data_IF_561666178982
#
_entry.id   IF_561666178982
#
_cell.length_a   1.000
_cell.length_b   1.000
_cell.length_c   1.000
_cell.angle_alpha   90.00
_cell.angle_beta   90.00
_cell.angle_gamma   90.00
#
_symmetry.space_group_name_H-M   'P 1'
#
loop_
_entity.id
_entity.type
_entity.pdbx_description
1 polymer ?
#
# COMPACT_ATOMS: atom_id res chain seq x y z
N UNK A 1 5.36 8.03 6.62
CA UNK A 1 4.88 7.87 5.15
C UNK A 1 6.24 8.69 4.07
N UNK A 2 6.78 7.92 3.07
CA UNK A 2 7.57 8.69 2.23
C UNK A 2 6.50 8.18 0.66
N UNK A 3 6.15 9.18 0.34
CA UNK A 3 4.97 9.21 -0.65
C UNK A 3 6.13 9.10 -1.99
N UNK A 4 5.37 9.28 -3.35
CA UNK A 4 6.10 8.83 -4.40
C UNK A 4 7.12 10.04 -4.97
N UNK A 5 8.08 10.29 -4.55
CA UNK A 5 8.84 11.81 -4.87
C UNK A 5 9.97 11.41 -4.94
N UNK A 6 11.25 12.26 -5.57
CA UNK A 6 12.46 12.26 -5.96
C UNK A 6 13.00 11.13 -4.85
N UNK A 7 13.45 10.37 -5.00
CA UNK A 7 14.60 9.31 -4.23
C UNK A 7 15.32 9.98 -2.90
N UNK A 8 16.19 11.38 -3.69
CA UNK A 8 17.01 12.09 -2.98
C UNK A 8 15.93 12.55 -1.68
N UNK A 9 14.65 13.49 -2.11
CA UNK A 9 14.36 13.78 -0.81
C UNK A 9 14.02 13.38 0.07
N UNK A 10 13.18 12.35 -0.48
CA UNK A 10 12.56 10.99 0.42
C UNK A 10 13.75 10.20 1.56
N UNK A 11 14.73 10.10 0.61
CA UNK A 11 16.21 9.96 1.89
C UNK A 11 16.07 11.06 2.37
N UNK A 12 16.69 12.28 2.54
CA UNK A 12 16.88 13.59 2.75
C UNK A 12 15.39 14.01 4.31
N UNK A 13 14.41 13.39 4.09
CA UNK A 13 13.20 13.88 5.22
C UNK A 13 13.17 12.55 6.06
N UNK A 14 13.88 10.83 5.43
CA UNK A 14 14.23 9.32 6.17
C UNK A 14 15.07 10.66 7.15
N UNK A 15 16.52 11.11 7.43
CA UNK A 15 17.20 10.82 7.79
C UNK A 15 17.00 11.95 8.77
N UNK A 16 16.01 13.12 8.44
CA UNK A 16 15.66 14.19 9.72
C UNK A 16 14.58 13.61 10.63
N UNK A 17 14.29 12.51 10.04
CA UNK A 17 13.34 11.50 11.17
C UNK A 17 14.00 10.85 12.11
N UNK A 18 13.41 11.62 13.54
CA UNK A 18 14.30 10.83 14.64
C UNK A 18 13.17 9.88 14.87
N UNK A 19 13.77 8.77 15.16
CA UNK A 19 12.95 7.43 16.12
C UNK A 19 11.65 7.17 15.31
N UNK A 20 11.62 7.13 14.41
CA UNK A 20 10.06 6.65 13.09
C UNK A 20 9.82 5.57 13.46
N UNK A 21 8.84 4.67 14.25
CA UNK A 21 7.80 3.87 14.71
C UNK A 21 7.62 3.23 13.56
N UNK A 22 7.63 3.31 12.25
CA UNK A 22 7.32 2.45 11.51
C UNK A 22 7.16 2.89 9.99
N UNK A 23 8.12 3.04 9.11
CA UNK A 23 8.53 3.62 8.09
C UNK A 23 7.39 3.44 6.45
N UNK A 24 7.21 3.35 5.31
CA UNK A 24 6.11 3.28 4.61
C UNK A 24 6.69 4.25 3.75
N UNK A 25 7.66 3.36 2.58
CA UNK A 25 7.42 3.89 1.15
C UNK A 25 6.84 3.56 0.29
N UNK A 26 6.42 4.48 -1.29
CA UNK A 26 5.48 3.94 -2.58
C UNK A 26 6.71 4.65 -3.21
N UNK A 27 6.75 4.08 -4.54
CA UNK A 27 7.62 4.93 -5.86
C UNK A 27 6.96 4.33 -7.21
N UNK A 28 7.53 4.86 -8.19
CA UNK A 28 6.99 4.73 -9.57
C UNK A 28 7.92 4.45 -10.48
N UNK A 29 7.62 3.58 -11.39
CA UNK A 29 8.57 3.27 -12.80
C UNK A 29 9.31 4.27 -12.54
N UNK A 30 9.17 5.40 -13.16
CA UNK A 30 10.45 6.84 -13.63
C UNK A 30 11.44 6.28 -12.18
N UNK A 31 11.47 6.47 -11.19
CA UNK A 31 11.89 6.35 -10.17
C UNK A 31 13.42 5.32 -10.02
N UNK A 32 12.48 3.83 -10.72
CA UNK A 32 13.07 2.27 -10.79
C UNK A 32 14.08 2.68 -11.57
N UNK A 33 13.66 3.48 -12.93
CA UNK A 33 14.42 3.50 -13.88
C UNK A 33 15.69 4.08 -14.09
N UNK A 34 15.31 5.46 -13.47
CA UNK A 34 16.15 6.70 -13.04
C UNK A 34 17.34 6.53 -12.37
N UNK A 35 16.52 5.90 -10.77
CA UNK A 35 17.03 6.27 -9.90
C UNK A 35 17.48 5.02 -8.92
N UNK A 36 17.64 4.18 -9.71
CA UNK A 36 18.23 2.84 -8.66
C UNK A 36 18.04 3.11 -7.74
N UNK A 37 20.14 3.08 -7.68
CA UNK A 37 20.99 3.16 -6.27
C UNK A 37 20.30 3.74 -5.30
N UNK A 38 20.10 4.99 -5.52
CA UNK A 38 19.21 5.65 -4.44
C UNK A 38 17.89 4.88 -3.91
N UNK A 39 17.25 4.82 -4.64
CA UNK A 39 15.77 3.75 -4.31
C UNK A 39 16.18 2.78 -3.66
N UNK A 40 17.33 1.64 -4.12
CA UNK A 40 17.64 0.90 -3.29
C UNK A 40 18.05 1.05 -1.71
N UNK A 41 19.11 2.04 -1.59
CA UNK A 41 19.49 2.52 0.08
C UNK A 41 18.48 2.71 0.74
N UNK A 42 17.09 3.65 0.22
CA UNK A 42 15.75 3.96 0.46
C UNK A 42 14.92 2.65 1.32
N UNK A 43 14.73 1.77 0.39
CA UNK A 43 14.38 0.44 0.30
C UNK A 43 14.95 -0.56 1.38
N UNK A 44 16.20 -0.37 1.31
CA UNK A 44 17.05 -1.01 2.43
C UNK A 44 16.60 -0.20 3.75
N UNK A 45 15.53 0.68 4.29
CA UNK A 45 15.96 1.43 5.30
C UNK A 45 14.33 1.70 5.62
N UNK A 46 13.50 1.03 5.22
CA UNK A 46 12.05 1.15 5.52
C UNK A 46 11.42 -0.37 5.78
N UNK A 47 10.46 -0.05 6.61
CA UNK A 47 9.69 -1.46 7.77
C UNK A 47 8.85 -1.94 6.55
N UNK A 48 7.91 -1.50 5.52
CA UNK A 48 7.06 -1.72 4.50
C UNK A 48 7.28 -0.55 3.21
N UNK A 49 7.50 -1.11 2.12
CA UNK A 49 7.44 -1.26 0.41
C UNK A 49 6.17 -1.10 0.17
N UNK A 50 5.16 -0.43 -0.60
CA UNK A 50 3.96 -0.34 -1.56
C UNK A 50 4.58 -0.18 -2.52
N UNK A 51 4.52 -1.12 -3.65
CA UNK A 51 4.24 -1.36 -4.93
C UNK A 51 3.20 -1.80 -5.88
N UNK A 52 2.87 -1.63 -7.40
CA UNK A 52 2.29 -2.09 -8.12
C UNK A 52 2.58 -3.70 -8.89
N UNK A 53 2.29 -4.32 -8.81
CA UNK A 53 2.66 -5.54 -9.80
C UNK A 53 4.01 -5.59 -10.85
N UNK A 54 3.53 -4.49 -11.84
CA UNK A 54 4.46 -3.62 -12.62
C UNK A 54 5.66 -3.62 -12.21
N UNK A 55 5.99 -2.79 -11.10
CA UNK A 55 7.25 -2.05 -10.19
C UNK A 55 7.76 -3.45 -9.34
N UNK A 56 7.03 -3.90 -8.55
CA UNK A 56 7.55 -5.62 -8.02
C UNK A 56 8.30 -5.67 -9.45
N UNK A 57 8.02 -6.39 -10.34
CA UNK A 57 8.52 -7.26 -11.43
C UNK A 57 9.76 -6.63 -11.88
N UNK A 58 9.74 -5.30 -12.06
CA UNK A 58 10.83 -4.34 -12.59
C UNK A 58 12.01 -4.38 -11.08
N UNK A 59 11.52 -4.15 -10.18
CA UNK A 59 12.67 -3.79 -8.81
C UNK A 59 13.19 -5.07 -8.99
N UNK A 60 12.68 -7.07 -9.25
CA UNK A 60 13.06 -7.76 -8.42
C UNK A 60 13.23 -8.50 -9.64
N UNK A 61 13.21 -8.06 -11.02
CA UNK A 61 13.01 -9.05 -12.29
C UNK A 61 12.93 -10.42 -12.25
N UNK A 62 11.55 -10.42 -11.72
CA UNK A 62 10.88 -11.83 -11.61
C UNK A 62 8.85 -11.85 -12.07
N UNK A 63 8.91 -12.58 -12.18
CA UNK A 63 6.97 -12.78 -13.35
C UNK A 63 6.45 -13.36 -11.72
N UNK A 64 7.06 -14.00 -10.57
CA UNK A 64 6.29 -14.04 -10.00
C UNK A 64 6.00 -13.47 -9.02
N UNK A 65 4.97 -12.76 -7.95
CA UNK A 65 4.69 -11.72 -7.32
C UNK A 65 5.16 -12.15 -6.17
N UNK A 66 5.46 -14.08 -5.56
CA UNK A 66 5.68 -13.97 -4.39
C UNK A 66 7.12 -14.36 -4.09
N UNK A 67 8.01 -14.24 -5.61
CA UNK A 67 9.53 -14.35 -5.47
C UNK A 67 9.54 -12.89 -5.60
N UNK A 68 9.28 -12.11 -6.07
CA UNK A 68 9.22 -10.59 -5.90
C UNK A 68 8.91 -10.11 -4.44
N UNK A 69 8.07 -10.24 -3.87
CA UNK A 69 7.70 -10.10 -2.65
C UNK A 69 9.23 -10.47 -1.61
N UNK A 70 9.90 -11.71 -1.80
CA UNK A 70 10.80 -12.08 -1.26
C UNK A 70 12.15 -11.55 -1.34
N UNK A 71 12.66 -11.12 -2.56
CA UNK A 71 13.23 -10.36 -3.69
C UNK A 71 13.67 -9.18 -2.42
N UNK A 72 12.03 -8.05 -2.78
CA UNK A 72 11.94 -7.15 -1.97
C UNK A 72 12.08 -7.18 -0.05
N UNK A 73 11.57 -8.23 0.03
CA UNK A 73 11.98 -8.04 1.38
C UNK A 73 13.74 -8.54 2.05
N UNK A 74 14.41 -9.01 1.04
CA UNK A 74 15.43 -9.11 1.19
C UNK A 74 16.40 -8.01 1.07
N UNK A 75 15.26 -7.03 0.61
CA UNK A 75 16.46 -5.43 0.27
C UNK A 75 16.30 -5.00 1.59
N UNK A 76 15.71 -5.30 2.46
CA UNK A 76 15.63 -4.43 3.72
C UNK A 76 13.83 -4.59 4.24
N UNK A 77 13.02 -4.45 4.09
CA UNK A 77 11.78 -4.28 4.50
C UNK A 77 10.96 -5.35 4.85
N UNK A 78 10.25 -5.73 6.13
CA UNK A 78 10.07 -6.81 6.41
C UNK A 78 8.52 -7.23 5.69
N UNK A 79 8.02 -5.88 5.04
CA UNK A 79 6.55 -5.53 4.55
C UNK A 79 6.82 -5.71 3.25
N UNK A 80 5.84 -6.04 2.79
CA UNK A 80 5.53 -5.81 1.14
C UNK A 80 4.04 -5.51 1.19
N UNK A 81 3.41 -4.42 0.29
CA UNK A 81 2.46 -4.89 -0.55
C UNK A 81 2.11 -4.97 -1.93
N UNK A 82 1.85 -5.66 -2.75
CA UNK A 82 1.51 -5.74 -4.10
C UNK A 82 0.14 -5.20 -4.09
N UNK A 83 0.34 -3.48 -5.09
CA UNK A 83 -0.84 -3.31 -5.43
C UNK A 83 -1.44 -3.70 -6.50
N UNK A 84 -2.98 -4.39 -7.02
CA UNK A 84 -3.33 -5.23 -8.28
C UNK A 84 -4.12 -4.39 -8.92
N UNK A 85 -4.42 -2.98 -9.12
CA UNK A 85 -5.50 -2.63 -9.56
C UNK A 85 -6.86 -3.01 -8.97
N UNK A 86 -7.58 -3.24 -10.04
CA UNK A 86 -9.14 -4.00 -9.84
C UNK A 86 -9.35 -5.46 -9.21
N UNK A 87 -7.52 -6.23 -8.77
CA UNK A 87 -7.91 -7.07 -8.17
C UNK A 87 -7.75 -7.25 -6.09
N UNK A 88 -7.01 -5.84 -6.21
CA UNK A 88 -7.09 -5.56 -4.99
C UNK A 88 -5.01 -5.34 -4.61
N UNK A 89 -5.10 -6.01 -3.35
CA UNK A 89 -3.92 -5.90 -3.03
C UNK A 89 -3.13 -7.55 -2.15
N UNK A 90 -2.07 -7.52 -2.48
CA UNK A 90 -1.47 -8.60 -1.23
C UNK A 90 -0.38 -8.04 -0.46
N UNK A 91 -0.25 -8.19 1.28
CA UNK A 91 0.36 -7.95 2.08
C UNK A 91 1.26 -9.32 2.84
N UNK A 92 2.49 -9.08 2.03
CA UNK A 92 3.56 -10.09 2.89
C UNK A 92 4.42 -9.31 4.07
N UNK A 93 4.18 -10.20 5.42
CA UNK A 93 4.69 -9.74 6.43
C UNK A 93 5.63 -11.39 6.87
N UNK A 94 7.05 -11.16 6.79
CA UNK A 94 7.71 -12.60 7.28
C UNK A 94 7.03 -13.68 6.38
N UNK A 95 6.49 -14.57 6.75
CA UNK A 95 6.28 -15.74 6.04
C UNK A 95 4.89 -15.89 5.91
N UNK A 96 4.31 -14.79 6.48
CA UNK A 96 2.28 -14.44 6.12
C UNK A 96 1.84 -13.64 5.00
N UNK A 97 0.91 -14.07 4.47
CA UNK A 97 0.16 -13.33 3.59
C UNK A 97 -0.92 -13.08 3.85
N UNK A 98 -1.38 -12.05 3.08
CA UNK A 98 -2.46 -11.74 3.14
C UNK A 98 -3.15 -11.18 2.10
N UNK A 99 -4.05 -11.47 1.20
CA UNK A 99 -5.02 -11.30 0.00
C UNK A 99 -5.87 -9.80 0.59
N UNK A 100 -6.33 -8.85 0.30
CA UNK A 100 -7.32 -7.75 0.39
C UNK A 100 -7.91 -7.98 -1.20
N UNK A 101 -9.11 -8.05 -1.31
CA UNK A 101 -9.82 -7.81 -2.81
C UNK A 101 -9.65 -6.54 -3.06
N UNK A 102 -9.88 -5.76 -4.40
CA UNK A 102 -10.90 -4.38 -4.07
C UNK A 102 -12.12 -4.37 -4.22
N UNK A 103 -13.19 -3.35 -3.96
CA UNK A 103 -14.35 -3.35 -3.75
C UNK A 103 -15.14 -3.40 -4.71
N UNK A 104 -16.17 -4.35 -4.88
CA UNK A 104 -16.39 -4.58 -6.40
C UNK A 104 -17.55 -3.15 -6.75
N UNK A 105 -16.98 -2.65 -7.75
CA UNK A 105 -17.89 -0.77 -8.27
C UNK A 105 -18.85 -1.32 -9.52
N UNK A 106 -19.61 -0.68 -9.95
CA UNK A 106 -20.27 -1.03 -11.32
C UNK A 106 -20.17 0.14 -12.02
N UNK A 107 -19.12 1.26 -11.65
CA UNK A 107 -18.56 1.96 -12.50
C UNK A 107 -17.12 2.73 -11.81
N UNK A 108 -16.44 2.58 -12.80
CA UNK A 108 -14.71 3.70 -11.97
C UNK A 108 -14.80 4.01 -12.90
N UNK A 109 -14.81 5.93 -12.78
CA UNK A 109 -14.61 7.53 -13.29
C UNK A 109 -13.16 7.57 -13.31
N UNK A 110 -12.01 7.66 -12.36
CA UNK A 110 -10.79 7.43 -12.42
C UNK A 110 -10.02 6.96 -11.70
N UNK A 111 -9.14 5.64 -12.24
CA UNK A 111 -8.17 5.13 -10.93
C UNK A 111 -7.01 5.87 -10.61
N UNK A 112 -6.64 7.31 -11.32
CA UNK A 112 -5.79 8.19 -10.51
C UNK A 112 -5.83 8.16 -9.44
N UNK A 113 -4.86 8.12 -8.56
CA UNK A 113 -4.21 8.52 -6.71
C UNK A 113 -4.87 7.20 -5.97
N UNK A 114 -5.65 6.07 -7.14
CA UNK A 114 -5.95 5.18 -5.69
C UNK A 114 -5.13 3.99 -5.42
N UNK A 115 -3.87 4.45 -5.85
CA UNK A 115 -2.89 3.90 -5.06
C UNK A 115 -2.22 4.44 -3.63
N UNK A 116 -2.25 6.18 -3.79
CA UNK A 116 -1.98 7.01 -2.94
C UNK A 116 -2.49 6.79 -1.69
N UNK A 117 -4.37 6.90 -2.47
CA UNK A 117 -5.42 6.63 -1.83
C UNK A 117 -5.11 5.71 -0.33
N UNK A 118 -4.98 4.77 -1.18
CA UNK A 118 -4.65 2.91 -0.37
C UNK A 118 -3.94 3.13 0.71
N UNK A 119 -2.87 3.75 -0.10
CA UNK A 119 -1.15 3.77 1.54
C UNK A 119 -1.75 4.83 2.00
N UNK A 120 -2.56 6.08 1.95
CA UNK A 120 -2.09 7.01 2.78
C UNK A 120 -3.07 6.20 3.65
N UNK A 121 -4.57 5.63 3.43
CA UNK A 121 -5.69 4.85 4.44
C UNK A 121 -5.26 3.74 4.89
N UNK A 122 -4.30 2.96 4.91
CA UNK A 122 -3.75 1.66 5.36
C UNK A 122 -2.63 2.74 5.94
N UNK A 123 -1.70 3.88 6.11
CA UNK A 123 -1.03 4.21 7.12
C UNK A 123 -1.51 4.99 8.10
N UNK A 124 -2.76 5.75 7.64
CA UNK A 124 -3.57 6.49 8.51
C UNK A 124 -4.51 5.27 9.56
N UNK A 125 -4.47 4.33 9.01
CA UNK A 125 -5.45 2.98 10.43
C UNK A 125 -4.51 2.02 11.20
N UNK A 126 -3.01 2.32 10.30
CA UNK A 126 -1.85 1.84 10.85
C UNK A 126 -1.60 2.26 12.35
N UNK A 127 -1.42 3.87 12.05
CA UNK A 127 -1.49 4.94 13.12
C UNK A 127 -1.66 4.79 14.31
N UNK A 128 -3.19 4.23 14.34
CA UNK A 128 -4.16 4.55 15.49
C UNK A 128 -3.83 2.80 16.12
N UNK A 129 -2.85 2.40 15.48
CA UNK A 129 -2.90 0.66 16.35
C UNK A 129 -1.60 1.16 17.43
N UNK A 130 -2.22 0.13 18.63
CA UNK A 130 -1.06 0.53 19.75
C UNK A 130 0.35 -0.71 19.19
N UNK A 131 -0.16 -1.55 18.96
CA UNK A 131 1.20 -2.71 18.51
C UNK A 131 1.00 -2.71 17.04
N UNK A 132 1.69 -2.59 16.06
CA UNK A 132 2.31 -3.25 14.56
C UNK A 132 1.83 -4.39 14.21
N UNK A 133 0.77 -5.35 14.76
CA UNK A 133 0.82 -6.58 14.53
C UNK A 133 0.62 -7.01 13.33
N UNK A 134 0.60 -8.02 12.39
CA UNK A 134 0.01 -8.54 11.52
C UNK A 134 -1.48 -8.80 11.23
N UNK A 135 -2.24 -8.84 12.22
CA UNK A 135 -3.63 -8.71 12.21
C UNK A 135 -3.88 -6.88 12.34
N UNK A 136 -3.29 -5.96 12.81
CA UNK A 136 -3.62 -4.58 12.50
C UNK A 136 -3.41 -4.09 11.21
N UNK A 137 -1.80 -4.70 10.63
CA UNK A 137 -1.66 -4.27 8.84
C UNK A 137 -2.89 -5.41 8.22
N UNK A 138 -3.67 -5.83 8.42
CA UNK A 138 -4.65 -6.68 7.63
C UNK A 138 -5.86 -5.98 7.56
N UNK A 139 -6.24 -5.58 8.91
CA UNK A 139 -7.20 -4.28 9.47
C UNK A 139 -6.84 -2.71 8.42
N UNK A 140 -5.30 -2.23 8.50
CA UNK A 140 -5.06 -1.21 7.82
C UNK A 140 -4.98 -1.33 6.10
N UNK A 141 -4.70 -2.89 5.64
CA UNK A 141 -5.06 -2.99 3.91
C UNK A 141 -6.41 -2.69 3.88
N UNK A 142 -7.69 -3.91 4.62
CA UNK A 142 -8.85 -3.40 3.97
C UNK A 142 -9.12 -1.92 4.33
N UNK A 143 -8.75 -0.82 5.07
CA UNK A 143 -9.32 0.33 5.29
C UNK A 143 -8.42 0.67 4.14
N UNK A 144 -7.77 0.71 3.47
CA UNK A 144 -7.32 1.32 2.40
C UNK A 144 -7.53 1.18 1.08
N UNK A 145 -8.03 -0.68 0.87
CA UNK A 145 -9.05 -0.60 -0.10
C UNK A 145 -10.41 -0.25 -0.38
N UNK A 146 -10.70 0.42 1.27
CA UNK A 146 -12.24 0.89 1.38
C UNK A 146 -11.75 2.34 0.57
N UNK A 147 -10.55 2.81 1.08
CA UNK A 147 -10.22 4.47 0.69
C UNK A 147 -10.23 4.12 -0.65
N UNK A 148 -9.23 3.47 -1.17
CA UNK A 148 -9.26 3.57 -2.77
C UNK A 148 -10.56 3.38 -3.46
N UNK A 149 -11.61 2.60 -3.00
CA UNK A 149 -13.09 2.49 -3.71
C UNK A 149 -13.78 3.47 -3.53
N UNK A 150 -13.39 4.73 -3.00
CA UNK A 150 -14.11 5.78 -2.92
C UNK A 150 -13.57 6.89 -3.94
N UNK A 151 -11.90 6.69 -4.25
CA UNK A 151 -11.47 7.50 -4.96
C UNK A 151 -11.78 7.27 -6.22
N UNK A 152 -11.57 6.02 -6.70
CA UNK A 152 -11.86 5.99 -8.32
C UNK A 152 -13.41 5.71 -8.69
N UNK A 153 -14.60 6.37 -7.98
CA UNK A 153 -15.82 6.69 -8.01
C UNK A 153 -16.05 8.23 -8.45
N UNK A 154 -15.08 9.06 -8.49
CA UNK A 154 -15.10 10.67 -8.97
C UNK A 154 -13.53 11.06 -9.30
N UNK A 155 -13.54 12.30 -10.15
CA UNK A 155 -12.16 12.60 -10.40
C UNK A 155 -11.32 13.67 -9.39
N UNK A 156 -10.34 13.25 -9.05
CA UNK A 156 -9.40 14.03 -7.98
C UNK A 156 -9.90 13.41 -6.73
N UNK A 157 -10.07 14.38 -5.43
CA UNK A 157 -10.51 14.00 -4.17
C UNK A 157 -11.81 14.27 -3.83
N UNK A 158 -12.41 14.47 -4.75
CA UNK A 158 -14.13 15.11 -4.62
C UNK A 158 -14.98 14.11 -3.53
N UNK A 159 -14.72 12.66 -3.93
CA UNK A 159 -15.41 11.41 -3.16
C UNK A 159 -14.40 11.27 -1.69
N UNK A 160 -13.84 11.57 -1.46
CA UNK A 160 -12.60 11.69 -0.42
C UNK A 160 -12.93 12.95 0.24
N UNK A 161 -12.74 14.23 -0.18
CA UNK A 161 -13.66 15.41 0.65
C UNK A 161 -14.97 14.86 1.52
N UNK A 162 -15.68 14.40 0.73
CA UNK A 162 -17.06 13.91 1.28
C UNK A 162 -17.09 12.85 1.87
N UNK A 163 -15.84 11.88 2.49
CA UNK A 163 -16.46 10.74 2.87
C UNK A 163 -16.20 10.92 4.45
N UNK A 164 -16.89 10.10 5.04
CA UNK A 164 -17.02 10.17 6.64
C UNK A 164 -16.82 8.79 7.09
N UNK A 165 -16.31 8.62 8.39
CA UNK A 165 -15.90 7.70 9.15
C UNK A 165 -17.55 6.59 8.94
N UNK A 166 -18.90 7.02 8.80
CA UNK A 166 -20.03 6.29 8.98
C UNK A 166 -19.72 5.37 7.63
N UNK A 167 -19.76 6.40 6.62
CA UNK A 167 -19.20 5.91 4.89
C UNK A 167 -18.19 4.41 5.29
N UNK A 168 -16.87 4.97 5.75
CA UNK A 168 -16.07 4.26 5.61
C UNK A 168 -16.16 2.51 6.05
N UNK A 169 -16.68 2.89 7.71
CA UNK A 169 -16.96 2.05 8.40
C UNK A 169 -17.98 0.57 7.81
N UNK A 170 -19.11 1.46 7.02
CA UNK A 170 -19.90 0.52 6.73
C UNK A 170 -19.08 -0.03 5.44
N UNK A 171 -18.77 0.72 4.61
CA UNK A 171 -17.54 -0.35 3.31
C UNK A 171 -16.93 -1.26 3.79
N UNK A 172 -15.90 -1.03 5.12
CA UNK A 172 -15.50 -2.30 5.57
C UNK A 172 -16.19 -3.09 6.26
N UNK A 173 -17.52 -3.06 6.70
CA UNK A 173 -18.58 -3.66 7.00
C UNK A 173 -19.14 -4.98 5.58
N UNK A 174 -18.74 -4.27 4.87
CA UNK A 174 -19.40 -4.91 3.53
C UNK A 174 -18.76 -5.70 2.89
N UNK A 175 -16.88 -5.55 2.96
CA UNK A 175 -16.21 -6.14 2.66
C UNK A 175 -15.24 -7.76 3.61
N UNK A 176 -16.02 -6.96 4.69
CA UNK A 176 -16.38 -8.76 5.36
C UNK A 176 -17.72 -9.59 4.80
N UNK A 177 -18.54 -9.22 4.49
CA UNK A 177 -19.40 -9.55 4.21
C UNK A 177 -18.83 -10.42 2.60
N UNK A 178 -18.42 -9.80 2.00
CA UNK A 178 -17.80 -10.12 0.38
C UNK A 178 -16.46 -11.27 0.90
N UNK A 179 -16.02 -11.39 2.04
CA UNK A 179 -14.63 -11.76 1.96
C UNK A 179 -15.17 -13.47 2.97
N UNK A 180 -16.61 -13.30 3.70
CA UNK A 180 -16.37 -14.03 4.62
C UNK A 180 -17.20 -15.82 3.73
N UNK A 181 -16.70 -16.71 4.27
CA UNK A 181 -16.95 -18.15 3.85
C UNK A 181 -17.10 -19.48 5.41
N UNK A 182 -18.08 -19.81 4.65
CA UNK A 182 -18.19 -21.12 6.12
C UNK A 182 -17.64 -22.16 5.54
N UNK A 183 -16.65 -23.21 6.11
CA UNK A 183 -15.99 -24.61 5.91
C UNK A 183 -16.70 -25.52 6.43
#
# INVERSE_FOLDING_TARGET
MLGNLDPNLQLDVLNQMKNPKFVIMDTMNFWIEGYRTKLDEIISKVDLISVNEEEARQLTNSLSLIDSAKKLQAMGPKNVIIKKGEHGAILFSDKKIFQVPAFPLKKIFDPTGAGDSFIGGFAGSLSEKKQLSFQAMKTAAVTGSAIASYTVQQFGTKELENLTFRKLNKRIKEFKSLTNFEI
#
